data_IF_751329373608
#
_entry.id   IF_751329373608
#
_cell.length_a   1.000
_cell.length_b   1.000
_cell.length_c   1.000
_cell.angle_alpha   90.00
_cell.angle_beta   90.00
_cell.angle_gamma   90.00
#
_symmetry.space_group_name_H-M   'P 1'
#
loop_
_entity.id
_entity.type
_entity.pdbx_description
1 polymer ?
#
# COMPACT_ATOMS: atom_id res chain seq x y z
N UNK A 1 -16.66 -20.81 7.50
CA UNK A 1 -17.08 -19.63 6.38
C UNK A 1 -18.00 -18.90 7.10
N UNK A 2 -18.05 -17.58 7.24
CA UNK A 2 -19.00 -17.34 7.95
C UNK A 2 -19.62 -16.06 6.76
N UNK A 3 -18.82 -15.73 5.69
CA UNK A 3 -19.82 -14.81 4.84
C UNK A 3 -18.40 -14.68 3.41
N UNK A 4 -18.88 -14.61 2.35
CA UNK A 4 -18.45 -14.26 1.09
C UNK A 4 -19.20 -13.32 0.30
N UNK A 5 -18.17 -12.12 -0.13
CA UNK A 5 -18.73 -11.17 -1.02
C UNK A 5 -17.95 -11.41 -2.43
N UNK A 6 -18.84 -11.00 -3.45
CA UNK A 6 -18.41 -10.99 -4.99
C UNK A 6 -17.84 -9.89 -5.33
N UNK A 7 -16.41 -9.93 -5.44
CA UNK A 7 -15.50 -8.41 -5.42
C UNK A 7 -14.86 -8.91 -6.81
N UNK A 8 -14.07 -8.00 -7.96
CA UNK A 8 -13.72 -8.26 -8.65
C UNK A 8 -12.08 -8.14 -8.63
N UNK A 9 -11.44 -9.40 -8.92
CA UNK A 9 -10.19 -9.97 -8.79
C UNK A 9 -9.17 -9.25 -8.08
N UNK A 10 -9.85 -9.36 -6.17
CA UNK A 10 -9.19 -9.01 -5.40
C UNK A 10 -7.59 -9.99 -4.92
N UNK A 11 -6.64 -8.92 -5.06
CA UNK A 11 -5.44 -9.34 -5.31
C UNK A 11 -4.71 -9.47 -3.82
N UNK A 12 -5.32 -8.68 -3.03
CA UNK A 12 -4.78 -8.28 -1.95
C UNK A 12 -6.03 -7.97 -0.47
N UNK A 13 -6.09 -8.04 0.45
CA UNK A 13 -6.64 -7.16 1.66
C UNK A 13 -5.90 -7.18 2.44
N UNK A 14 -6.34 -6.21 3.61
CA UNK A 14 -5.79 -5.48 4.59
C UNK A 14 -7.01 -5.35 5.89
N UNK A 15 -6.66 -5.74 7.14
CA UNK A 15 -7.84 -5.22 7.94
C UNK A 15 -7.16 -3.64 8.53
N UNK A 16 -7.86 -2.95 8.92
CA UNK A 16 -7.55 -1.88 9.84
C UNK A 16 -7.00 -2.09 11.48
N UNK A 17 -6.28 -1.73 11.89
CA UNK A 17 -5.06 -1.68 13.42
C UNK A 17 -6.24 -1.78 14.15
N UNK A 18 -7.26 -1.15 14.18
CA UNK A 18 -8.59 -0.96 14.88
C UNK A 18 -9.68 -2.28 14.87
N UNK A 19 -9.26 -3.44 13.92
CA UNK A 19 -10.24 -4.38 13.53
C UNK A 19 -11.37 -4.58 12.98
N UNK A 20 -11.87 -2.88 12.68
CA UNK A 20 -13.28 -2.79 12.57
C UNK A 20 -13.58 -2.58 10.95
N UNK A 21 -12.25 -2.86 9.82
CA UNK A 21 -12.75 -2.57 8.98
C UNK A 21 -11.56 -3.28 7.85
N UNK A 22 -11.83 -4.10 7.00
CA UNK A 22 -11.45 -4.20 5.72
C UNK A 22 -11.04 -3.77 4.25
N UNK A 23 -9.99 -3.98 3.49
CA UNK A 23 -9.94 -3.49 2.58
C UNK A 23 -9.14 -4.38 1.51
N UNK A 24 -10.24 -3.93 0.28
CA UNK A 24 -9.63 -5.29 -0.72
C UNK A 24 -9.25 -4.03 -2.43
N UNK A 25 -8.61 -4.68 -2.69
CA UNK A 25 -7.92 -4.24 -4.16
C UNK A 25 -9.19 -4.78 -5.11
N UNK A 26 -9.49 -3.90 -6.05
CA UNK A 26 -10.06 -4.40 -7.15
C UNK A 26 -9.83 -4.18 -8.33
N UNK A 27 -10.51 -4.67 -9.78
CA UNK A 27 -9.99 -4.14 -10.69
C UNK A 27 -10.07 -2.66 -11.00
N UNK A 28 -10.77 -2.10 -10.36
CA UNK A 28 -10.92 -0.40 -10.51
C UNK A 28 -10.52 0.42 -9.64
N UNK A 29 -9.87 -0.38 -8.51
CA UNK A 29 -9.61 0.53 -7.24
C UNK A 29 -9.36 -0.28 -6.15
N UNK A 30 -10.18 -0.06 -4.75
CA UNK A 30 -10.18 -0.15 -3.44
C UNK A 30 -11.32 -0.12 -2.98
N UNK A 31 -11.59 -1.38 -2.23
CA UNK A 31 -13.21 -1.61 -1.54
C UNK A 31 -12.86 -1.70 -0.53
N UNK A 32 -13.71 -0.71 0.67
CA UNK A 32 -14.04 -0.62 2.25
C UNK A 32 -15.12 -1.38 2.16
N UNK A 33 -15.30 -2.61 3.64
CA UNK A 33 -16.18 -3.34 4.54
C UNK A 33 -15.96 -2.66 5.86
N UNK A 34 -16.95 -2.60 6.40
CA UNK A 34 -17.20 -2.98 7.65
C UNK A 34 -17.11 -4.70 8.40
N UNK A 35 -16.38 -4.85 9.26
CA UNK A 35 -16.39 -6.24 9.52
C UNK A 35 -17.29 -6.51 10.84
N UNK A 36 -18.68 -7.08 10.63
CA UNK A 36 -19.68 -7.06 11.72
C UNK A 36 -19.69 -7.75 12.75
N UNK A 37 -19.97 -7.96 13.68
CA UNK A 37 -19.78 -8.57 15.11
C UNK A 37 -20.00 -10.01 15.01
N UNK A 38 -20.78 -10.26 13.64
CA UNK A 38 -20.49 -11.56 13.73
C UNK A 38 -20.33 -12.24 12.57
N UNK A 39 -19.31 -11.34 11.84
CA UNK A 39 -18.28 -11.36 11.08
C UNK A 39 -18.92 -11.29 9.75
N UNK A 40 -19.83 -10.91 9.01
CA UNK A 40 -20.12 -10.63 8.19
C UNK A 40 -19.65 -9.12 7.56
N UNK A 41 -19.55 -8.89 6.07
CA UNK A 41 -18.88 -7.88 5.77
C UNK A 41 -20.11 -7.10 5.13
N UNK A 42 -20.17 -5.93 5.32
CA UNK A 42 -20.60 -4.97 4.63
C UNK A 42 -20.24 -3.82 3.70
N UNK A 43 -20.56 -3.67 2.53
CA UNK A 43 -19.64 -2.98 2.03
C UNK A 43 -19.56 -1.29 2.05
N UNK A 44 -18.98 -0.46 2.73
CA UNK A 44 -18.87 0.92 2.75
C UNK A 44 -19.00 1.46 1.46
N UNK A 45 -17.75 1.79 0.99
CA UNK A 45 -17.65 2.31 -0.64
C UNK A 45 -16.81 1.64 -1.45
N UNK A 46 -16.87 2.11 -2.76
CA UNK A 46 -15.96 1.68 -3.75
C UNK A 46 -15.11 3.05 -4.19
N UNK A 47 -13.63 2.97 -4.18
CA UNK A 47 -12.65 4.20 -4.43
C UNK A 47 -12.23 4.08 -5.65
N UNK A 48 -11.74 4.85 -6.42
CA UNK A 48 -10.99 4.63 -7.58
C UNK A 48 -9.40 5.04 -7.26
N UNK A 49 -8.48 4.58 -7.97
CA UNK A 49 -6.78 4.89 -7.62
C UNK A 49 -6.36 5.52 -8.89
N UNK A 50 -7.01 5.96 -10.02
CA UNK A 50 -6.60 6.95 -11.10
C UNK A 50 -5.09 5.74 -11.41
N UNK A 51 -5.07 4.48 -12.27
CA UNK A 51 -4.08 3.75 -12.82
C UNK A 51 -4.56 2.74 -13.02
N UNK A 52 -3.71 1.71 -12.90
CA UNK A 52 -3.82 -0.24 -12.97
C UNK A 52 -4.04 -0.28 -11.56
N UNK A 53 -4.74 -1.63 -11.89
CA UNK A 53 -4.77 -2.37 -10.12
C UNK A 53 -3.27 -2.37 -9.47
N UNK A 54 -3.56 -2.11 -8.11
CA UNK A 54 -3.24 -2.13 -6.74
C UNK A 54 -2.45 -3.22 -7.26
N UNK A 55 -1.52 -3.92 -6.22
CA UNK A 55 -0.86 -5.14 -5.79
C UNK A 55 -0.72 -5.63 -4.14
N UNK A 56 -0.63 -4.38 -3.20
CA UNK A 56 -0.54 -4.51 -2.04
C UNK A 56 -1.10 -3.24 -1.28
N UNK A 57 -1.68 -3.23 -0.26
CA UNK A 57 -2.39 -2.83 0.56
C UNK A 57 -1.71 -2.70 2.33
N UNK A 58 -1.33 -1.15 2.89
CA UNK A 58 -1.26 -1.40 4.03
C UNK A 58 -2.51 0.29 4.73
N UNK A 59 -2.25 0.54 5.56
CA UNK A 59 -2.86 1.56 6.55
C UNK A 59 -2.26 2.09 7.50
N UNK A 60 -2.27 2.93 7.81
CA UNK A 60 -1.20 3.84 9.32
C UNK A 60 -2.01 3.55 10.48
N UNK A 61 -1.23 3.34 11.18
CA UNK A 61 -1.61 3.00 12.77
C UNK A 61 -2.71 3.52 13.15
N UNK A 62 -3.04 4.53 12.94
CA UNK A 62 -4.10 5.08 13.51
C UNK A 62 -5.75 5.43 12.23
N UNK A 63 -5.14 4.63 11.25
CA UNK A 63 -6.47 4.22 10.50
C UNK A 63 -6.68 5.40 9.65
N UNK A 64 -5.90 6.01 9.32
CA UNK A 64 -6.33 7.64 8.66
C UNK A 64 -5.93 7.68 7.32
N UNK A 65 -5.31 6.75 6.98
CA UNK A 65 -4.39 6.49 5.69
C UNK A 65 -4.27 5.54 4.87
N UNK A 66 -4.69 5.04 4.01
CA UNK A 66 -4.47 4.05 3.34
C UNK A 66 -3.45 3.84 1.88
N UNK A 67 -2.59 3.09 1.84
CA UNK A 67 -1.69 3.21 1.01
C UNK A 67 -2.16 2.12 -0.10
N UNK A 68 -1.60 2.09 -1.37
CA UNK A 68 -2.08 1.31 -2.21
C UNK A 68 -0.59 1.42 -3.30
N UNK A 69 -0.02 0.27 -3.41
CA UNK A 69 1.37 -0.16 -4.18
C UNK A 69 0.76 -0.88 -5.46
N UNK A 70 1.25 -0.25 -6.66
CA UNK A 70 0.47 -0.26 -7.59
C UNK A 70 1.85 -0.54 -8.86
N UNK A 71 2.03 -2.20 -8.81
CA UNK A 71 3.50 -3.26 -9.59
C UNK A 71 3.04 -2.84 -11.18
N UNK A 72 2.26 -2.20 -11.54
CA UNK A 72 1.92 -2.34 -12.90
C UNK A 72 2.29 -1.03 -14.06
N UNK A 73 2.05 0.32 -12.82
CA UNK A 73 2.36 2.00 -13.45
C UNK A 73 3.38 1.96 -12.25
N UNK A 74 3.99 1.48 -11.49
CA UNK A 74 5.35 2.07 -10.60
C UNK A 74 5.13 3.24 -9.82
N UNK A 75 3.62 2.93 -8.97
CA UNK A 75 2.66 4.35 -8.51
C UNK A 75 3.01 3.83 -7.08
N UNK A 76 3.11 4.73 -6.01
CA UNK A 76 1.99 4.85 -4.88
C UNK A 76 1.22 5.63 -4.58
N UNK A 77 -0.20 4.87 -4.45
CA UNK A 77 -1.40 5.94 -3.98
C UNK A 77 -1.23 6.02 -2.54
N UNK A 78 -1.92 7.31 -2.00
CA UNK A 78 -2.25 7.51 -0.68
C UNK A 78 -3.88 8.10 -0.80
N UNK A 79 -4.41 7.48 0.07
CA UNK A 79 -6.06 8.28 0.12
C UNK A 79 -6.47 7.85 1.39
N UNK A 80 -7.28 9.08 2.19
CA UNK A 80 -7.75 9.31 3.02
C UNK A 80 -8.66 8.31 3.56
N UNK A 81 -9.02 7.94 4.54
CA UNK A 81 -10.02 7.30 5.12
C UNK A 81 -10.69 7.97 5.97
N UNK A 82 -11.98 7.51 6.11
CA UNK A 82 -13.00 8.58 6.33
C UNK A 82 -13.23 7.99 8.16
N UNK A 83 -14.24 8.49 9.16
CA UNK A 83 -14.50 8.03 10.12
C UNK A 83 -15.50 7.02 10.23
N UNK A 84 -15.97 6.62 8.83
CA UNK A 84 -16.91 5.39 8.88
C UNK A 84 -16.06 4.16 8.09
N UNK A 85 -14.80 4.63 7.90
CA UNK A 85 -13.85 3.79 7.66
C UNK A 85 -14.22 3.13 5.95
N UNK A 86 -14.55 3.93 5.40
CA UNK A 86 -14.47 4.03 3.89
C UNK A 86 -13.65 4.94 3.69
N UNK A 87 -13.01 4.66 2.36
CA UNK A 87 -12.29 5.42 1.39
C UNK A 87 -12.10 6.56 0.93
N UNK A 88 -11.81 8.00 0.97
CA UNK A 88 -12.10 8.79 0.74
C UNK A 88 -11.70 9.46 -0.52
N UNK A 89 -11.20 10.61 -0.35
CA UNK A 89 -9.90 10.87 -1.82
C UNK A 89 -8.66 10.79 -1.73
N UNK A 90 -7.96 10.62 -2.82
CA UNK A 90 -6.74 10.50 -3.16
C UNK A 90 -5.88 11.97 -2.13
N UNK A 91 -4.85 11.63 -2.12
CA UNK A 91 -4.01 12.58 -1.30
C UNK A 91 -2.95 12.99 -1.80
N UNK A 92 -2.28 11.63 -2.27
CA UNK A 92 -0.91 11.73 -2.91
C UNK A 92 -0.77 10.60 -3.89
N UNK A 93 -0.43 10.85 -5.08
CA UNK A 93 0.26 9.76 -6.40
C UNK A 93 1.80 9.92 -6.69
N UNK A 94 2.35 8.77 -6.37
CA UNK A 94 4.04 9.09 -6.19
C UNK A 94 4.02 8.05 -7.76
N UNK A 95 4.43 8.48 -8.60
CA UNK A 95 5.43 7.37 -9.74
C UNK A 95 6.60 7.21 -9.15
N UNK A 96 7.15 6.33 -9.40
CA UNK A 96 9.02 5.85 -9.30
C UNK A 96 9.54 6.61 -10.34
N UNK A 97 10.74 6.92 -10.13
CA UNK A 97 11.46 6.98 -11.59
C UNK A 97 12.53 6.35 -11.35
N UNK A 98 12.76 5.23 -12.59
CA UNK A 98 14.52 4.86 -12.41
C UNK A 98 14.74 3.83 -13.35
N UNK A 99 15.95 2.82 -13.91
CA UNK A 99 15.95 2.00 -14.23
C UNK A 99 16.63 1.01 -13.45
N UNK A 100 16.19 -0.01 -13.52
CA UNK A 100 17.00 -1.29 -12.80
C UNK A 100 18.01 -2.01 -13.65
N UNK A 101 18.46 -3.59 -13.90
CA UNK A 101 19.05 -4.34 -14.58
C UNK A 101 18.33 -4.34 -16.15
N UNK A 102 19.08 -4.42 -16.95
CA UNK A 102 18.75 -5.07 -18.22
C UNK A 102 17.62 -6.55 -18.50
N UNK A 103 17.48 -6.60 -17.25
CA UNK A 103 16.25 -8.02 -16.75
C UNK A 103 15.40 -7.80 -17.56
N UNK A 104 14.67 -8.43 -18.20
CA UNK A 104 13.29 -8.48 -18.75
C UNK A 104 12.02 -8.00 -17.49
N UNK A 105 12.33 -7.84 -15.84
CA UNK A 105 11.15 -7.75 -15.25
C UNK A 105 11.89 -6.33 -13.77
N UNK A 106 13.25 -6.06 -14.39
CA UNK A 106 14.26 -4.98 -13.72
C UNK A 106 14.21 -3.27 -14.62
N UNK A 107 13.80 -3.32 -15.60
CA UNK A 107 14.08 -2.23 -16.65
C UNK A 107 13.46 -0.58 -16.77
N UNK A 108 12.12 -0.87 -15.42
CA UNK A 108 10.95 -0.10 -15.06
C UNK A 108 10.59 -0.03 -13.64
N UNK A 109 10.19 0.83 -13.01
CA UNK A 109 9.83 0.43 -12.11
C UNK A 109 8.50 -0.36 -11.60
N UNK A 110 8.46 -0.90 -10.21
CA UNK A 110 7.08 -1.85 -10.13
C UNK A 110 6.91 -1.71 -9.03
N UNK A 111 6.35 -0.89 -7.75
CA UNK A 111 6.53 -1.12 -6.39
C UNK A 111 5.44 -2.29 -5.91
N UNK A 112 5.83 -2.83 -5.27
CA UNK A 112 5.28 -4.05 -5.21
C UNK A 112 4.71 -4.28 -3.05
N UNK A 113 5.36 -3.39 -2.38
CA UNK A 113 4.80 -3.16 -1.26
C UNK A 113 5.33 -1.50 -0.76
N UNK A 114 4.39 -1.76 0.53
CA UNK A 114 4.77 -0.43 1.17
C UNK A 114 4.04 -0.71 2.96
N UNK A 115 5.07 -0.15 3.74
CA UNK A 115 4.74 -0.45 4.91
C UNK A 115 5.78 0.77 5.64
N UNK A 116 4.93 1.19 7.29
CA UNK A 116 5.72 2.02 7.89
C UNK A 116 6.70 1.09 8.86
N UNK A 117 7.72 1.74 9.31
CA UNK A 117 8.89 1.46 10.08
C UNK A 117 7.88 1.45 11.08
N UNK A 118 8.16 0.50 12.17
CA UNK A 118 7.66 0.62 13.79
C UNK A 118 7.41 1.52 14.78
N UNK A 119 8.08 2.87 13.94
CA UNK A 119 8.05 4.13 14.84
C UNK A 119 7.06 5.20 14.34
N UNK A 120 6.34 4.35 12.97
CA UNK A 120 6.42 5.38 12.08
C UNK A 120 6.85 6.58 11.53
N UNK A 121 8.10 6.66 11.79
CA UNK A 121 8.98 7.54 11.06
C UNK A 121 8.94 7.65 9.62
N UNK A 122 8.86 6.53 9.12
CA UNK A 122 9.37 6.42 7.90
C UNK A 122 8.51 5.31 6.62
N UNK A 123 7.76 6.02 5.95
CA UNK A 123 7.54 4.67 5.36
C UNK A 123 8.17 3.95 3.68
N UNK A 124 8.28 3.01 4.31
CA UNK A 124 8.92 2.10 3.10
C UNK A 124 8.43 1.64 1.82
N UNK A 125 9.03 1.47 0.88
CA UNK A 125 8.16 1.30 -0.59
C UNK A 125 9.31 0.59 -1.15
N UNK A 126 8.90 -0.91 -1.28
CA UNK A 126 9.47 -2.05 -2.13
C UNK A 126 9.86 -1.77 -3.57
N UNK A 127 10.66 -1.49 -4.25
CA UNK A 127 10.72 -1.71 -5.90
C UNK A 127 11.29 -2.41 -6.99
N UNK A 128 10.87 -3.37 -6.98
CA UNK A 128 12.26 -4.89 -7.37
C UNK A 128 12.10 -4.27 -8.76
N UNK A 129 11.55 -3.33 -9.22
CA UNK A 129 11.59 -3.19 -11.00
C UNK A 129 13.13 -2.28 -11.23
N UNK A 130 13.36 -1.58 -9.96
CA UNK A 130 14.73 -0.80 -10.06
C UNK A 130 15.65 -1.29 -8.97
N UNK A 131 15.76 -1.96 -8.45
CA UNK A 131 16.13 -2.90 -7.15
C UNK A 131 16.59 -2.03 -6.04
N UNK A 132 15.49 -0.95 -5.44
CA UNK A 132 15.21 0.06 -5.07
C UNK A 132 14.31 -0.16 -3.61
N UNK A 133 15.07 0.17 -2.63
CA UNK A 133 13.73 0.77 -1.39
C UNK A 133 14.02 2.14 -1.31
N UNK A 134 12.55 3.09 -1.42
CA UNK A 134 12.79 4.31 -1.22
C UNK A 134 12.10 4.65 0.09
N UNK A 135 12.83 5.41 0.57
CA UNK A 135 11.96 5.79 2.23
C UNK A 135 11.46 7.24 2.04
N UNK A 136 10.24 7.52 2.72
CA UNK A 136 9.36 8.49 2.84
C UNK A 136 9.12 8.80 3.95
N UNK A 137 9.84 10.75 4.23
CA UNK A 137 8.77 11.29 5.32
C UNK A 137 7.23 11.42 5.26
N UNK A 138 6.50 11.24 6.09
CA UNK A 138 4.89 11.11 5.61
C UNK A 138 4.06 12.07 6.94
N UNK A 139 3.53 12.78 6.22
CA UNK A 139 2.60 14.38 6.86
C UNK A 139 1.24 13.72 6.91
N UNK A 140 1.14 13.32 8.40
CA UNK A 140 -0.32 12.30 8.72
C UNK A 140 -1.37 13.33 9.19
N UNK A 141 -0.86 14.96 8.78
CA UNK A 141 -2.06 15.58 8.74
C UNK A 141 -2.86 15.99 7.02
N UNK A 142 -2.22 15.59 6.04
CA UNK A 142 -2.40 15.72 4.87
C UNK A 142 -2.50 14.52 3.96
N UNK A 143 -1.61 13.85 4.29
CA UNK A 143 -1.23 12.61 3.45
C UNK A 143 -0.61 12.70 2.00
N UNK A 144 0.50 13.85 2.50
CA UNK A 144 1.65 13.93 1.68
C UNK A 144 2.73 13.05 2.34
N UNK A 145 3.54 12.43 0.63
CA UNK A 145 4.94 12.03 1.46
C UNK A 145 5.73 12.76 0.52
N UNK A 146 7.07 12.71 1.13
CA UNK A 146 8.27 13.19 0.66
C UNK A 146 9.46 12.15 1.00
N UNK A 147 10.08 12.38 -0.12
CA UNK A 147 11.40 11.13 -0.56
C UNK A 147 12.37 11.38 0.77
N UNK A 148 12.98 10.58 1.62
CA UNK A 148 13.62 11.46 2.87
C UNK A 148 15.22 9.84 1.89
N UNK A 149 14.95 9.19 1.79
CA UNK A 149 16.46 8.60 0.96
C UNK A 149 15.57 7.20 0.50
N UNK A 150 17.07 6.51 -0.29
CA UNK A 150 17.08 5.52 -1.40
C UNK A 150 17.95 4.46 -0.69
N UNK A 151 17.42 3.58 -0.34
CA UNK A 151 18.46 2.04 -0.16
C UNK A 151 18.83 1.27 -1.69
N UNK A 152 19.86 1.68 -2.07
CA UNK A 152 19.91 0.89 -3.25
C UNK A 152 20.56 -0.65 -3.04
N UNK A 153 19.72 -1.57 -4.06
CA UNK A 153 20.12 -3.17 -3.40
C UNK A 153 21.20 -3.39 -4.61
N UNK A 154 21.61 -4.44 -4.23
CA UNK A 154 22.27 -5.51 -5.27
C UNK A 154 21.60 -5.10 -6.55
N UNK A 155 22.28 -5.19 -7.90
CA UNK A 155 21.58 -5.11 -8.95
C UNK A 155 20.83 -6.75 -9.33
N UNK A 156 19.56 -6.39 -10.11
CA UNK A 156 18.77 -8.38 -9.70
C UNK A 156 18.21 -8.92 -8.58
N UNK A 157 18.18 -7.96 -7.16
CA UNK A 157 17.95 -8.37 -6.21
C UNK A 157 16.38 -8.56 -5.79
N UNK A 158 15.72 -7.52 -6.43
CA UNK A 158 14.72 -7.02 -6.20
C UNK A 158 13.51 -6.98 -5.18
N UNK A 159 13.84 -6.61 -4.33
CA UNK A 159 13.46 -6.13 -3.17
C UNK A 159 12.23 -6.48 -3.10
N UNK A 160 11.46 -7.78 -2.52
CA UNK A 160 9.62 -7.16 -2.75
C UNK A 160 9.21 -6.52 -1.51
N UNK A 161 9.61 -7.09 -0.43
CA UNK A 161 8.64 -6.99 0.78
C UNK A 161 9.85 -6.61 1.99
N UNK A 162 10.03 -6.02 2.99
CA UNK A 162 10.19 -5.77 4.22
C UNK A 162 9.73 -6.14 5.68
N UNK A 163 10.18 -6.79 5.95
CA UNK A 163 9.52 -7.32 7.34
C UNK A 163 9.94 -6.20 8.56
N UNK A 164 10.04 -6.19 10.00
CA UNK A 164 10.52 -5.74 10.93
C UNK A 164 10.45 -6.83 11.74
N UNK A 165 11.42 -6.97 12.80
CA UNK A 165 11.26 -7.43 14.21
C UNK A 165 10.58 -6.51 15.41
N UNK A 166 9.53 -7.48 15.99
CA UNK A 166 8.63 -6.90 16.89
C UNK A 166 9.35 -5.50 17.60
N UNK A 167 10.97 -6.07 18.39
CA UNK A 167 11.37 -4.74 18.64
C UNK A 167 12.16 -4.09 18.15
N UNK A 168 11.88 -3.94 16.10
CA UNK A 168 12.45 -2.59 15.53
C UNK A 168 13.74 -2.63 15.27
N UNK A 169 14.67 -3.19 15.77
CA UNK A 169 15.60 -3.78 15.51
C UNK A 169 16.57 -4.08 14.43
N UNK A 170 15.35 -5.08 13.90
CA UNK A 170 16.08 -5.65 12.39
C UNK A 170 15.31 -5.77 11.44
N UNK A 171 15.47 -5.77 10.47
CA UNK A 171 14.53 -5.52 9.00
C UNK A 171 14.83 -6.87 8.17
#
# INVERSE_FOLDING_TARGET
EKDEVEITNSSYITISHNEKYLYSITDFGVEAYVIEQDGELTCINHAPINGMRGCYLSTDYEDRFLFVAGYHDGKITVLRLREDGGVGEITEEIYHKGMGSIAERNFRPHISWSAFTPDEELLCVCDPGIDQIKLYEFNHNNGKIKLYDIIRSQLESAPRQILFSQDGKFA
#
